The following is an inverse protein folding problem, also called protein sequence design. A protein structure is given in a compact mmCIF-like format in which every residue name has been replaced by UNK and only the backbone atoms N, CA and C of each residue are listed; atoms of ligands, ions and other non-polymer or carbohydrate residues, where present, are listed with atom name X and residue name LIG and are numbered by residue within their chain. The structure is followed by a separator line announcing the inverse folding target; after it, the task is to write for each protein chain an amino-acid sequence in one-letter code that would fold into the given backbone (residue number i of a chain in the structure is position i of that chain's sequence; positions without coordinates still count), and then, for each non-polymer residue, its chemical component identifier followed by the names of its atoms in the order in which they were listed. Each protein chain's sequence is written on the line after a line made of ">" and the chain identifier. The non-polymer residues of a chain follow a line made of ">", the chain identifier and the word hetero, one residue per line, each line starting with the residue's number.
data_IF_445659846498
#
_entry.id   IF_445659846498
#
_cell.length_a   1.000
_cell.length_b   1.000
_cell.length_c   1.000
_cell.angle_alpha   90.00
_cell.angle_beta   90.00
_cell.angle_gamma   90.00
#
_symmetry.space_group_name_H-M   'P 1'
#
loop_
_entity.id
_entity.type
_entity.pdbx_description
1 polymer ?
#
# COMPACT_ATOMS: atom_id res chain seq x y z
N UNK A 1 21.95 -44.76 9.51
CA UNK A 1 21.56 -43.77 8.72
C UNK A 1 20.12 -43.28 9.29
N UNK A 2 20.61 -42.17 9.98
CA UNK A 2 19.56 -41.02 10.34
C UNK A 2 19.19 -39.88 9.92
N UNK A 3 19.40 -39.57 8.78
CA UNK A 3 19.56 -38.14 8.01
C UNK A 3 18.56 -37.95 7.28
N UNK A 4 17.25 -38.34 6.64
CA UNK A 4 16.43 -38.29 6.12
C UNK A 4 15.02 -36.96 6.99
N UNK A 5 14.84 -37.34 7.92
CA UNK A 5 14.10 -36.36 8.66
C UNK A 5 14.48 -34.85 9.27
N UNK A 6 16.21 -34.84 9.58
CA UNK A 6 16.70 -33.69 10.20
C UNK A 6 16.59 -32.72 8.71
N UNK A 7 16.96 -33.18 7.87
CA UNK A 7 17.06 -32.07 6.47
C UNK A 7 15.63 -31.54 6.17
N UNK A 8 14.94 -32.38 6.30
CA UNK A 8 13.54 -31.86 5.77
C UNK A 8 13.13 -30.70 7.06
N UNK A 9 13.23 -31.07 8.53
CA UNK A 9 13.17 -30.30 9.56
C UNK A 9 13.81 -28.81 8.81
N UNK A 10 15.03 -28.45 9.06
CA UNK A 10 15.54 -27.90 8.25
C UNK A 10 15.21 -27.22 7.41
N UNK A 11 15.02 -27.66 6.18
CA UNK A 11 14.21 -27.11 5.05
C UNK A 11 12.88 -26.70 5.68
N UNK A 12 12.03 -27.09 6.10
CA UNK A 12 10.80 -26.38 6.38
C UNK A 12 10.69 -24.85 7.27
N UNK A 13 11.97 -25.09 8.02
CA UNK A 13 12.07 -24.02 9.21
C UNK A 13 12.77 -22.88 8.25
N UNK A 14 13.53 -22.94 7.17
CA UNK A 14 14.33 -22.27 6.39
C UNK A 14 13.16 -21.52 5.19
N UNK A 15 12.05 -22.72 4.75
CA UNK A 15 11.35 -22.09 4.22
C UNK A 15 10.04 -21.07 4.91
N UNK A 16 9.43 -21.57 5.61
CA UNK A 16 8.81 -20.66 7.09
C UNK A 16 9.31 -18.88 7.16
N UNK A 17 10.79 -19.10 7.38
CA UNK A 17 11.16 -18.03 7.37
C UNK A 17 11.73 -17.46 6.14
N UNK A 18 11.66 -17.65 5.20
CA UNK A 18 11.43 -16.96 3.93
C UNK A 18 10.05 -16.43 3.62
N UNK A 19 9.08 -17.32 3.83
CA UNK A 19 7.42 -16.88 3.31
C UNK A 19 7.74 -15.60 4.42
N UNK A 20 8.00 -16.07 5.73
CA UNK A 20 7.17 -14.63 6.90
C UNK A 20 8.37 -13.07 6.44
N UNK A 21 9.67 -13.48 5.44
CA UNK A 21 10.62 -12.42 4.74
C UNK A 21 9.76 -11.99 4.28
N UNK A 22 8.98 -12.53 2.96
CA UNK A 22 8.33 -12.42 1.99
C UNK A 22 7.39 -11.66 2.72
N UNK A 23 6.35 -12.54 3.20
CA UNK A 23 4.86 -11.41 3.82
C UNK A 23 4.93 -10.08 4.31
N UNK A 24 6.32 -9.80 4.91
CA UNK A 24 7.03 -8.50 5.99
C UNK A 24 6.99 -7.75 4.38
N UNK A 25 7.72 -8.00 3.68
CA UNK A 25 7.96 -7.08 2.37
C UNK A 25 6.76 -7.05 1.56
N UNK A 26 6.06 -7.99 1.58
CA UNK A 26 4.83 -7.02 1.16
C UNK A 26 3.37 -6.31 1.64
N UNK A 27 3.48 -6.81 2.87
CA UNK A 27 2.24 -5.68 3.78
C UNK A 27 2.93 -4.60 4.50
N UNK A 28 4.06 -4.38 4.26
CA UNK A 28 4.52 -3.00 4.66
C UNK A 28 4.57 -1.76 3.84
N UNK A 29 4.45 -1.90 2.66
CA UNK A 29 4.70 -0.77 1.75
C UNK A 29 2.63 -1.00 1.56
N UNK A 30 2.06 -2.33 1.68
CA UNK A 30 0.81 -1.82 1.67
C UNK A 30 0.11 -1.20 3.03
N UNK A 31 0.66 -1.66 4.01
CA UNK A 31 0.17 -0.49 5.36
C UNK A 31 0.48 0.51 5.04
N UNK A 32 1.83 1.19 4.48
CA UNK A 32 2.08 2.11 4.83
C UNK A 32 1.27 3.21 4.11
N UNK A 33 0.74 2.44 2.87
CA UNK A 33 -0.43 3.23 1.50
C UNK A 33 -1.70 3.65 2.31
N UNK A 34 -2.39 2.47 2.79
CA UNK A 34 -3.37 2.61 3.40
C UNK A 34 -3.24 3.48 4.43
N UNK A 35 -2.43 3.46 5.58
CA UNK A 35 -2.38 4.78 6.73
C UNK A 35 -1.71 6.10 6.64
N UNK A 36 -1.19 5.82 5.42
CA UNK A 36 -0.56 6.96 4.81
C UNK A 36 -1.91 7.99 4.45
N UNK A 37 -2.54 7.38 3.55
CA UNK A 37 -3.98 7.98 3.18
C UNK A 37 -4.66 8.88 3.82
N UNK A 38 -4.77 8.34 5.19
CA UNK A 38 -5.77 8.84 6.11
C UNK A 38 -4.70 9.58 7.17
N UNK A 39 -3.52 10.20 6.62
CA UNK A 39 -2.45 11.04 7.07
C UNK A 39 -2.77 12.52 7.17
N UNK A 40 -2.36 13.39 7.83
CA UNK A 40 -2.51 14.90 7.68
C UNK A 40 -1.35 15.63 6.61
N UNK A 41 -1.20 16.41 5.98
CA UNK A 41 -0.17 17.02 5.10
C UNK A 41 0.59 16.99 6.00
N UNK A 42 0.71 17.29 7.13
CA UNK A 42 2.04 17.61 8.07
C UNK A 42 2.59 16.53 8.77
N UNK A 43 1.70 15.30 9.15
CA UNK A 43 2.40 14.05 9.17
C UNK A 43 3.28 13.74 8.12
N UNK A 44 2.47 13.79 7.00
CA UNK A 44 3.27 12.76 5.60
C UNK A 44 4.65 13.48 5.53
N UNK A 45 4.73 14.91 5.24
CA UNK A 45 5.80 15.66 5.35
C UNK A 45 6.96 15.53 6.70
N UNK A 46 6.70 14.98 7.63
CA UNK A 46 7.57 14.83 8.71
C UNK A 46 8.62 14.04 8.35
N UNK A 47 9.60 14.37 8.90
CA UNK A 47 10.92 13.74 8.67
C UNK A 47 10.85 12.84 10.07
N UNK A 48 9.79 12.65 11.06
CA UNK A 48 9.68 11.34 12.11
C UNK A 48 8.59 10.67 10.93
N UNK A 49 8.77 9.25 10.72
CA UNK A 49 7.49 8.91 10.76
C UNK A 49 6.85 7.77 11.85
N UNK A 50 5.57 8.77 11.68
CA UNK A 50 4.21 8.66 12.03
C UNK A 50 3.79 6.65 12.10
N UNK A 51 4.04 5.75 12.92
CA UNK A 51 3.11 4.43 12.40
C UNK A 51 2.26 4.26 12.73
N UNK A 52 1.14 4.70 13.63
CA UNK A 52 -0.21 5.51 13.82
C UNK A 52 -0.57 6.61 13.54
N UNK A 53 -1.06 7.19 12.40
CA UNK A 53 -2.18 8.10 12.52
C UNK A 53 -2.75 8.70 13.87
N UNK A 54 -2.20 9.81 14.11
CA UNK A 54 -2.67 10.35 15.49
C UNK A 54 -4.29 11.39 15.44
N UNK A 55 -4.49 11.30 13.51
CA UNK A 55 -6.01 11.91 13.33
C UNK A 55 -6.07 11.12 12.12
N UNK A 56 -7.10 11.07 11.92
CA UNK A 56 -7.62 10.00 10.74
C UNK A 56 -8.52 10.90 9.78
N UNK A 57 -8.16 11.78 8.68
CA UNK A 57 -8.41 12.50 7.86
C UNK A 57 -9.03 12.05 6.70
N UNK A 58 -10.04 12.33 6.04
CA UNK A 58 -11.03 11.88 4.76
C UNK A 58 -10.39 13.19 3.77
N UNK A 59 -9.81 14.61 3.92
CA UNK A 59 -9.03 15.11 3.11
C UNK A 59 -8.27 14.95 2.14
N UNK A 60 -7.67 13.92 1.76
CA UNK A 60 -6.70 13.31 1.30
C UNK A 60 -7.35 12.78 -0.11
N UNK A 61 -8.55 11.77 0.25
CA UNK A 61 -9.82 11.38 -0.63
C UNK A 61 -10.41 12.53 -1.37
N UNK A 62 -11.26 13.46 -0.03
CA UNK A 62 -11.94 14.82 -1.15
C UNK A 62 -10.90 15.36 -2.10
N UNK A 63 -9.70 15.83 -1.71
CA UNK A 63 -9.01 16.31 -2.85
C UNK A 63 -8.66 15.43 -4.06
N UNK A 64 -8.61 14.23 -3.65
CA UNK A 64 -8.15 13.24 -4.95
C UNK A 64 -9.48 13.14 -5.78
N UNK A 65 -10.65 12.89 -5.25
CA UNK A 65 -11.69 12.71 -5.55
C UNK A 65 -12.11 14.26 -6.91
N UNK A 66 -11.99 15.13 -6.05
CA UNK A 66 -12.21 16.91 -6.75
C UNK A 66 -11.21 16.94 -7.56
N UNK A 67 -10.23 16.08 -8.09
CA UNK A 67 -9.46 16.58 -9.30
C UNK A 67 -9.56 15.70 -10.70
N UNK A 68 -10.38 14.12 -10.32
CA UNK A 68 -10.86 13.45 -10.89
C UNK A 68 -12.18 13.56 -12.29
N UNK A 69 -12.06 14.51 -12.79
CA UNK A 69 -12.79 15.78 -13.94
C UNK A 69 -11.89 14.98 -15.09
N UNK A 70 -12.15 13.56 -14.98
CA UNK A 70 -11.21 13.14 -16.22
C UNK A 70 -12.76 12.77 -17.33
N UNK A 71 -12.42 13.07 -18.53
CA UNK A 71 -13.44 12.89 -19.56
C UNK A 71 -13.64 11.47 -19.73
N UNK A 72 -14.91 10.94 -19.91
CA UNK A 72 -15.63 9.42 -19.75
C UNK A 72 -14.27 8.74 -20.72
N UNK A 73 -14.24 9.35 -21.98
CA UNK A 73 -12.69 8.77 -22.71
C UNK A 73 -11.94 9.80 -23.56
N UNK A 74 -11.09 9.34 -23.75
CA UNK A 74 -9.96 9.92 -24.32
C UNK A 74 -9.66 9.08 -26.26
N UNK A 75 -9.47 9.11 -26.91
CA UNK A 75 -9.08 9.04 -28.12
C UNK A 75 -8.60 10.11 -28.97
N UNK A 76 -7.26 10.36 -29.08
CA UNK A 76 -6.35 10.96 -29.65
C UNK A 76 -6.69 11.98 -29.15
N UNK A 77 -7.29 13.04 -30.07
CA UNK A 77 -7.80 14.51 -29.81
C UNK A 77 -9.49 14.36 -29.68
N UNK A 78 -9.86 13.25 -29.47
CA UNK A 78 -11.44 13.71 -29.08
C UNK A 78 -11.76 13.08 -27.66
N UNK A 79 -12.37 13.94 -27.33
CA UNK A 79 -12.53 13.89 -25.30
C UNK A 79 -14.10 13.71 -25.40
N UNK A 80 -14.16 12.82 -24.71
CA UNK A 80 -15.58 12.15 -24.23
C UNK A 80 -16.21 13.39 -23.15
N UNK A 81 -17.36 13.39 -22.86
CA UNK A 81 -18.28 14.36 -22.02
C UNK A 81 -17.22 13.88 -20.77
N UNK A 82 -17.36 14.93 -19.62
CA UNK A 82 -17.01 15.45 -18.68
C UNK A 82 -18.19 14.86 -17.40
N UNK A 83 -17.79 14.06 -16.66
CA UNK A 83 -18.69 13.90 -15.89
C UNK A 83 -18.88 15.17 -14.73
N UNK A 84 -20.54 15.23 -14.59
CA UNK A 84 -20.66 16.36 -13.47
C UNK A 84 -20.07 16.00 -12.30
N UNK A 85 -20.05 17.54 -11.86
CA UNK A 85 -19.50 17.70 -10.20
C UNK A 85 -20.47 16.92 -9.67
#
# INVERSE_FOLDING_TARGET
>A
MKTSHSLKKVYNIVSIIVLIALAICFVFPLYWIVTGAFKTPVSINSPVPDWIPKELVMDNFKKLFSRQTAPIFELGFIKGPQAPE
#
